data_IF_324496356753
#
_entry.id   IF_324496356753
#
_cell.length_a   1.000
_cell.length_b   1.000
_cell.length_c   1.000
_cell.angle_alpha   90.00
_cell.angle_beta   90.00
_cell.angle_gamma   90.00
#
_symmetry.space_group_name_H-M   'P 1'
#
loop_
_entity.id
_entity.type
_entity.pdbx_description
1 polymer ?
#
# COMPACT_ATOMS: atom_id res chain seq x y z
N UNK A 1 4.89 -23.22 2.70
CA UNK A 1 4.78 -21.97 1.39
C UNK A 1 5.11 -21.00 1.89
N UNK A 2 5.60 -19.37 0.89
CA UNK A 2 5.46 -18.66 1.66
C UNK A 2 4.22 -17.39 2.08
N UNK A 3 4.00 -17.25 3.38
CA UNK A 3 2.69 -16.74 3.62
C UNK A 3 3.00 -15.00 4.43
N UNK A 4 2.38 -14.10 3.21
CA UNK A 4 2.54 -12.81 3.02
C UNK A 4 1.28 -11.97 3.73
N UNK A 5 0.60 -12.99 4.53
CA UNK A 5 -0.64 -12.35 5.71
C UNK A 5 0.21 -12.35 6.84
N UNK A 6 1.36 -12.60 6.75
CA UNK A 6 2.02 -12.66 8.10
C UNK A 6 3.01 -11.38 8.22
N UNK A 7 3.02 -10.67 6.91
CA UNK A 7 3.34 -9.22 6.87
C UNK A 7 2.77 -8.34 7.97
N UNK A 8 3.38 -7.56 8.82
CA UNK A 8 3.46 -6.58 9.66
C UNK A 8 3.38 -5.21 9.45
N UNK A 9 2.12 -4.55 9.46
CA UNK A 9 2.83 -3.28 8.93
C UNK A 9 2.40 -1.77 10.69
N UNK A 10 3.23 -1.34 10.26
CA UNK A 10 3.14 -0.09 11.17
C UNK A 10 2.17 1.10 10.04
N UNK A 11 1.25 1.49 9.93
CA UNK A 11 0.08 2.68 9.15
C UNK A 11 -0.03 4.01 9.65
N UNK A 12 0.59 4.75 8.80
CA UNK A 12 0.16 6.17 9.25
C UNK A 12 1.78 6.62 9.83
N UNK A 13 3.00 6.41 9.54
CA UNK A 13 4.04 6.76 10.34
C UNK A 13 4.32 7.89 9.95
N UNK A 14 3.58 8.98 10.37
CA UNK A 14 3.62 10.41 9.64
C UNK A 14 4.54 11.27 10.70
N UNK A 15 4.88 10.96 11.58
CA UNK A 15 5.48 11.99 12.29
C UNK A 15 6.98 11.53 13.38
N UNK A 16 7.61 12.01 13.35
CA UNK A 16 9.25 11.71 13.89
C UNK A 16 9.21 10.62 15.00
N UNK A 17 8.14 10.80 16.28
CA UNK A 17 8.17 10.52 17.23
C UNK A 17 7.52 8.66 17.13
N UNK A 18 6.78 8.56 16.14
CA UNK A 18 6.09 7.34 15.61
C UNK A 18 7.13 6.77 14.71
N UNK A 19 7.44 7.65 13.74
CA UNK A 19 8.69 6.37 13.12
C UNK A 19 9.83 6.12 14.03
N UNK A 20 10.20 6.65 14.91
CA UNK A 20 11.22 6.15 15.84
C UNK A 20 10.57 4.31 16.66
N UNK A 21 9.15 4.92 16.83
CA UNK A 21 8.69 4.00 18.03
C UNK A 21 8.33 2.39 16.63
N UNK A 22 8.16 2.89 16.13
CA UNK A 22 7.70 1.35 14.67
C UNK A 22 8.93 0.96 14.20
N UNK A 23 10.19 1.83 14.15
CA UNK A 23 11.46 1.38 13.68
C UNK A 23 12.15 0.42 14.91
N UNK A 24 12.04 0.65 16.27
CA UNK A 24 11.91 -0.12 17.40
C UNK A 24 11.37 -1.02 17.53
N UNK A 25 10.03 -1.34 16.67
CA UNK A 25 8.81 -2.87 17.02
C UNK A 25 9.47 -4.15 15.96
N UNK A 26 8.54 -4.91 16.03
CA UNK A 26 8.52 -6.09 15.51
C UNK A 26 7.95 -5.97 13.67
N UNK A 27 7.57 -4.72 13.89
CA UNK A 27 6.64 -4.33 12.41
C UNK A 27 7.49 -4.68 11.25
N UNK A 28 7.24 -5.42 9.96
CA UNK A 28 7.89 -5.57 8.72
C UNK A 28 7.80 -4.29 7.81
N UNK A 29 6.52 -3.94 7.91
CA UNK A 29 6.29 -2.74 7.13
C UNK A 29 5.84 -1.40 7.58
N UNK A 30 6.64 -0.59 7.20
CA UNK A 30 6.35 0.96 7.27
C UNK A 30 5.61 1.56 6.65
N UNK A 31 4.16 2.03 6.54
CA UNK A 31 3.23 2.64 5.46
C UNK A 31 3.09 4.11 6.31
N UNK A 32 3.38 4.81 5.07
CA UNK A 32 3.50 6.47 5.87
C UNK A 32 2.70 7.58 4.27
N UNK A 33 1.88 8.31 4.64
CA UNK A 33 1.08 9.31 4.12
C UNK A 33 1.66 10.35 3.42
N UNK A 34 2.03 10.75 2.32
CA UNK A 34 2.89 11.65 1.95
C UNK A 34 2.01 12.87 1.10
N UNK A 35 2.21 14.04 1.34
CA UNK A 35 1.29 15.39 0.77
C UNK A 35 2.62 16.43 0.77
N UNK A 36 2.16 17.58 -0.01
CA UNK A 36 2.93 18.50 -0.45
C UNK A 36 3.15 19.49 1.24
N UNK A 37 3.69 20.13 1.54
CA UNK A 37 3.48 20.76 2.78
C UNK A 37 4.81 21.69 3.48
N UNK A 38 5.15 21.96 4.75
CA UNK A 38 5.60 22.50 5.58
C UNK A 38 6.46 21.92 6.92
N UNK A 39 7.63 22.21 7.14
CA UNK A 39 7.78 21.44 8.71
C UNK A 39 7.21 22.39 9.72
N UNK A 40 6.60 22.06 10.58
CA UNK A 40 5.99 22.88 11.58
C UNK A 40 7.49 23.57 11.94
N UNK A 41 7.09 24.93 12.05
CA UNK A 41 8.04 25.54 12.95
C UNK A 41 8.95 26.64 11.87
N UNK A 42 8.94 25.84 10.82
CA UNK A 42 10.16 26.06 9.86
C UNK A 42 9.27 27.09 8.56
N UNK A 43 10.30 28.58 8.17
CA UNK A 43 9.95 28.82 6.84
C UNK A 43 10.57 28.43 5.79
N UNK A 44 9.89 27.96 4.43
CA UNK A 44 10.61 27.74 3.45
C UNK A 44 9.20 27.31 2.25
N UNK A 45 10.02 27.26 1.24
CA UNK A 45 8.84 26.03 0.12
C UNK A 45 8.06 25.17 0.18
N UNK A 46 7.10 25.02 0.34
CA UNK A 46 6.28 23.27 0.17
C UNK A 46 7.10 22.15 -0.51
N UNK A 47 7.57 21.06 0.44
CA UNK A 47 8.21 19.64 -0.01
C UNK A 47 7.13 18.72 0.54
N UNK A 48 7.88 17.49 -0.24
CA UNK A 48 6.83 16.01 0.45
C UNK A 48 7.42 15.65 1.90
N UNK A 49 6.49 15.78 2.16
CA UNK A 49 6.13 15.56 3.97
C UNK A 49 5.19 14.59 4.08
N UNK A 50 5.91 13.77 5.27
CA UNK A 50 4.81 12.72 5.73
C UNK A 50 3.95 13.10 7.23
N UNK A 51 2.41 13.09 5.75
CA UNK A 51 1.29 13.37 6.34
C UNK A 51 0.15 13.01 5.76
N UNK A 52 -0.90 12.86 6.17
CA UNK A 52 -2.28 12.54 5.55
C UNK A 52 -3.54 13.87 5.66
N UNK A 53 -4.29 13.90 4.69
CA UNK A 53 -4.83 15.18 4.43
C UNK A 53 -5.80 15.47 5.66
N UNK A 54 -6.39 16.48 6.30
CA UNK A 54 -6.27 17.84 5.58
C UNK A 54 -4.84 18.39 6.02
N UNK A 55 -3.74 17.47 6.99
CA UNK A 55 -2.56 17.94 7.50
C UNK A 55 -1.96 18.64 6.55
N UNK A 56 -1.26 19.48 6.55
CA UNK A 56 -0.27 20.37 5.31
C UNK A 56 0.95 20.83 6.33
N UNK A 57 0.72 20.33 7.02
CA UNK A 57 2.57 20.44 8.10
C UNK A 57 2.95 18.91 8.68
N UNK A 58 3.75 18.99 8.86
CA UNK A 58 4.77 17.41 9.85
C UNK A 58 5.67 17.99 10.49
N UNK A 59 6.69 16.88 11.30
CA UNK A 59 7.88 17.88 12.16
C UNK A 59 8.84 16.46 10.95
N UNK A 60 8.48 15.42 10.12
CA UNK A 60 9.16 14.73 9.49
C UNK A 60 8.75 15.12 7.63
N UNK A 61 10.01 15.38 7.22
CA UNK A 61 9.89 15.26 5.35
C UNK A 61 10.05 13.44 5.01
N UNK A 62 9.85 13.98 4.02
CA UNK A 62 10.16 12.01 2.90
C UNK A 62 11.08 12.16 3.06
N UNK A 63 12.43 12.98 2.92
CA UNK A 63 13.52 12.90 2.27
C UNK A 63 14.11 12.50 4.02
N UNK A 64 13.86 12.98 5.45
CA UNK A 64 14.11 12.46 7.02
C UNK A 64 14.15 10.88 6.87
N UNK A 65 12.55 10.72 6.66
CA UNK A 65 12.14 9.70 6.61
C UNK A 65 12.91 8.08 5.97
N UNK A 66 12.98 8.52 4.39
CA UNK A 66 13.92 7.08 4.09
C UNK A 66 15.47 7.33 4.94
N UNK A 67 16.01 8.83 4.87
CA UNK A 67 17.48 8.28 5.09
C UNK A 67 17.23 7.87 6.69
N UNK A 68 16.23 7.91 7.62
CA UNK A 68 16.20 7.09 9.05
C UNK A 68 16.23 5.74 8.86
N UNK A 69 15.40 5.33 8.13
CA UNK A 69 14.40 4.34 7.45
C UNK A 69 16.12 3.25 6.69
N UNK A 70 16.75 3.68 5.87
CA UNK A 70 18.00 3.25 5.67
C UNK A 70 19.20 3.24 6.20
N UNK A 71 19.07 4.05 7.26
CA UNK A 71 20.30 4.17 8.22
C UNK A 71 19.60 2.60 9.18
N UNK A 72 18.49 2.74 10.02
CA UNK A 72 17.79 1.45 10.90
C UNK A 72 18.34 -0.16 9.98
N UNK A 73 17.78 0.11 8.71
CA UNK A 73 18.23 -0.84 7.69
C UNK A 73 19.75 -1.65 7.98
N UNK A 74 20.74 -0.56 8.25
CA UNK A 74 21.96 -0.85 7.83
C UNK A 74 22.56 -2.04 8.67
N UNK A 75 22.91 -2.94 8.52
CA UNK A 75 23.36 -4.17 9.35
C UNK A 75 22.34 -4.51 10.20
N UNK A 76 21.03 -4.40 10.19
CA UNK A 76 20.03 -5.17 10.69
C UNK A 76 19.45 -6.18 9.99
N UNK A 77 19.41 -7.24 11.20
CA UNK A 77 19.13 -8.62 10.43
C UNK A 77 17.36 -8.69 9.67
N UNK A 78 16.89 -8.28 10.40
CA UNK A 78 15.44 -7.63 10.02
C UNK A 78 14.97 -6.16 9.54
N UNK A 79 15.42 -6.26 8.62
CA UNK A 79 15.24 -4.73 7.41
C UNK A 79 13.72 -4.59 7.55
N UNK A 80 13.13 -3.21 7.62
CA UNK A 80 11.57 -2.71 7.31
C UNK A 80 11.46 -2.38 5.85
N UNK A 81 10.33 -2.93 5.20
CA UNK A 81 10.17 -2.44 4.07
C UNK A 81 9.43 -0.93 4.11
N UNK A 82 9.05 -0.16 3.06
CA UNK A 82 8.33 1.04 2.91
C UNK A 82 7.20 1.38 1.99
N UNK A 83 6.17 1.45 2.48
CA UNK A 83 5.23 1.71 1.98
C UNK A 83 5.00 3.31 1.72
N UNK A 84 4.64 3.87 0.61
CA UNK A 84 4.80 5.45 0.31
C UNK A 84 3.17 5.66 -0.40
N UNK A 85 2.65 6.08 0.23
CA UNK A 85 1.31 6.39 0.15
C UNK A 85 1.00 7.92 -0.39
N UNK A 86 1.01 8.31 -1.93
CA UNK A 86 0.90 9.49 -1.99
C UNK A 86 -0.54 9.97 -2.32
N UNK A 87 -0.46 10.87 -1.60
CA UNK A 87 -2.37 11.52 -1.84
C UNK A 87 -2.28 12.64 -2.66
N UNK A 88 -1.19 12.80 -3.02
CA UNK A 88 -1.24 14.37 -4.39
C UNK A 88 -0.61 13.52 -5.01
N UNK A 89 -0.49 14.07 -6.88
CA UNK A 89 0.49 13.76 -8.08
C UNK A 89 1.74 15.02 -7.89
N UNK A 90 1.76 15.90 -7.34
CA UNK A 90 2.65 16.96 -7.22
C UNK A 90 3.93 16.20 -6.15
N UNK A 91 3.05 15.96 -4.89
CA UNK A 91 4.19 15.36 -3.66
C UNK A 91 4.91 14.06 -4.83
N UNK A 92 4.51 13.12 -5.52
CA UNK A 92 5.14 12.00 -6.65
C UNK A 92 5.56 12.94 -7.32
N UNK A 93 5.74 13.66 -7.78
CA UNK A 93 6.43 14.61 -8.53
C UNK A 93 7.62 15.41 -8.08
N UNK A 94 7.58 15.74 -7.35
CA UNK A 94 8.27 16.23 -6.20
C UNK A 94 9.47 15.41 -5.49
N UNK A 95 8.89 13.75 -5.37
CA UNK A 95 9.49 12.86 -4.78
C UNK A 95 10.86 11.74 -5.55
N UNK A 96 10.61 12.00 -7.03
CA UNK A 96 11.21 11.10 -7.68
C UNK A 96 12.91 11.26 -7.34
N UNK A 97 13.81 12.05 -7.10
CA UNK A 97 14.90 12.10 -7.04
C UNK A 97 14.99 12.03 -5.53
N UNK A 98 14.27 11.81 -4.64
CA UNK A 98 14.23 11.07 -3.20
C UNK A 98 13.73 9.75 -3.10
N UNK A 99 12.89 8.81 -4.04
CA UNK A 99 12.68 7.91 -4.22
C UNK A 99 14.56 6.57 -5.16
N UNK A 100 14.38 7.56 -5.98
CA UNK A 100 15.70 7.15 -6.86
C UNK A 100 16.77 6.90 -5.56
N UNK A 101 17.04 7.25 -5.04
CA UNK A 101 18.03 7.07 -4.55
C UNK A 101 17.97 5.47 -3.21
N UNK A 102 16.75 5.31 -3.23
CA UNK A 102 16.40 3.93 -2.62
C UNK A 102 15.84 2.69 -2.98
N UNK A 103 15.84 3.07 -4.57
CA UNK A 103 15.46 2.18 -5.61
C UNK A 103 16.58 1.42 -6.28
N UNK A 104 17.85 1.58 -5.93
CA UNK A 104 19.09 1.19 -6.93
C UNK A 104 19.22 -0.41 -6.09
N UNK A 105 20.04 -1.00 -7.10
CA UNK A 105 20.54 -2.33 -6.85
C UNK A 105 21.20 -2.76 -5.71
N UNK A 106 21.44 -1.75 -4.68
CA UNK A 106 22.35 -2.02 -3.44
C UNK A 106 21.39 -1.88 -2.69
N UNK A 107 20.31 -1.51 -2.65
CA UNK A 107 19.04 -1.25 -1.22
C UNK A 107 18.37 -2.22 -1.11
N UNK A 108 18.61 -2.78 0.10
CA UNK A 108 18.06 -4.54 0.32
C UNK A 108 16.32 -4.48 1.08
N UNK A 109 15.91 -3.62 1.06
CA UNK A 109 14.51 -3.24 1.61
C UNK A 109 13.87 -2.74 0.27
N UNK A 110 12.28 -3.24 0.40
CA UNK A 110 11.69 -2.77 -0.20
C UNK A 110 10.34 -1.48 -0.30
N UNK A 111 11.00 -1.07 -1.49
CA UNK A 111 10.34 0.31 -1.19
C UNK A 111 8.94 0.46 -2.05
N UNK A 112 7.45 0.72 -1.62
CA UNK A 112 6.42 -0.03 -2.63
C UNK A 112 6.30 1.65 -2.81
N UNK A 113 5.47 2.06 -3.99
CA UNK A 113 4.82 3.34 -4.56
C UNK A 113 3.42 2.99 -4.32
N UNK A 114 2.46 3.67 -3.47
CA UNK A 114 1.06 3.20 -3.34
C UNK A 114 0.30 4.76 -3.65
N UNK A 115 -0.95 4.79 -4.08
CA UNK A 115 -1.55 5.64 -4.71
C UNK A 115 -3.13 4.67 -5.12
N UNK A 116 -3.93 5.85 -4.05
CA UNK A 116 -4.90 5.48 -5.21
C UNK A 116 -5.43 6.28 -6.53
N UNK A 117 -5.42 5.75 -7.43
CA UNK A 117 -5.20 6.02 -9.22
C UNK A 117 -6.26 6.09 -9.57
N UNK A 118 -7.12 5.39 -9.56
CA UNK A 118 -8.54 4.78 -10.22
C UNK A 118 -9.61 5.66 -8.89
N UNK A 119 -11.06 6.00 -9.55
CA UNK A 119 -12.21 6.31 -8.73
C UNK A 119 -12.53 4.54 -8.19
N UNK A 120 -12.81 4.29 -7.24
CA UNK A 120 -13.58 3.36 -6.69
C UNK A 120 -14.96 2.93 -6.32
N UNK A 121 -15.49 1.89 -5.50
CA UNK A 121 -16.90 1.59 -5.36
C UNK A 121 -17.43 2.75 -4.75
N UNK A 122 -18.88 2.98 -4.55
CA UNK A 122 -20.01 3.69 -3.97
C UNK A 122 -19.84 5.09 -3.70
N UNK A 123 -19.11 5.78 -5.39
CA UNK A 123 -19.40 7.07 -5.61
C UNK A 123 -18.50 7.58 -4.53
N UNK A 124 -16.76 7.10 -4.64
CA UNK A 124 -15.98 7.80 -3.52
C UNK A 124 -16.06 9.80 -4.44
N UNK A 125 -15.33 10.55 -3.39
CA UNK A 125 -15.61 11.52 -3.78
C UNK A 125 -13.85 12.18 -4.51
N UNK A 126 -13.31 10.88 -3.46
CA UNK A 126 -11.73 12.12 -3.04
C UNK A 126 -11.74 11.70 -4.36
N UNK A 127 -10.90 12.76 -5.09
CA UNK A 127 -10.06 13.02 -6.20
C UNK A 127 -8.73 11.98 -6.29
N UNK A 128 -8.66 11.10 -7.09
CA UNK A 128 -7.56 10.36 -7.40
C UNK A 128 -6.56 10.86 -8.04
N UNK A 129 -5.45 10.00 -7.51
CA UNK A 129 -3.68 10.55 -7.88
C UNK A 129 -3.76 10.43 -9.59
N UNK A 130 -3.54 11.55 -10.31
CA UNK A 130 -3.01 11.09 -12.04
C UNK A 130 -2.52 9.99 -12.47
N UNK A 131 -3.37 9.02 -12.79
CA UNK A 131 -2.97 7.68 -12.81
C UNK A 131 -1.65 7.55 -14.31
N UNK A 132 -1.50 8.22 -15.29
CA UNK A 132 -1.02 8.59 -16.39
C UNK A 132 0.77 8.64 -15.71
N UNK A 133 0.48 10.04 -15.14
CA UNK A 133 2.30 10.64 -14.23
C UNK A 133 2.37 9.47 -13.10
N UNK A 134 1.32 9.05 -12.94
CA UNK A 134 1.53 7.99 -11.60
C UNK A 134 2.78 6.26 -12.12
N UNK A 135 2.10 6.29 -13.26
CA UNK A 135 2.66 5.44 -13.83
C UNK A 135 3.71 5.13 -14.72
N UNK A 136 3.73 6.75 -15.11
CA UNK A 136 4.95 6.74 -16.28
C UNK A 136 6.11 6.84 -15.16
N UNK A 137 5.94 7.79 -14.17
CA UNK A 137 7.27 7.88 -13.05
C UNK A 137 7.68 6.89 -12.40
N UNK A 138 6.33 6.23 -11.88
CA UNK A 138 6.92 4.90 -10.67
C UNK A 138 7.47 3.67 -12.12
N UNK A 139 7.22 3.73 -13.37
CA UNK A 139 8.06 2.75 -14.48
C UNK A 139 9.46 2.88 -14.06
N UNK A 140 10.25 4.72 -13.73
CA UNK A 140 11.44 4.60 -13.48
C UNK A 140 12.28 4.19 -12.31
N UNK A 141 11.64 3.31 -11.20
CA UNK A 141 11.53 2.66 -10.10
C UNK A 141 11.83 1.15 -10.42
N UNK A 142 12.49 0.69 -11.60
CA UNK A 142 12.13 -0.68 -11.55
C UNK A 142 12.29 -1.66 -10.44
N UNK A 143 12.99 -1.12 -9.41
CA UNK A 143 12.60 -2.12 -8.56
C UNK A 143 11.69 -1.69 -6.88
N UNK A 144 10.93 -0.85 -7.52
CA UNK A 144 9.68 -0.76 -6.23
C UNK A 144 8.64 -1.74 -7.30
N UNK A 145 8.15 -1.52 -5.86
CA UNK A 145 6.37 -2.10 -5.88
C UNK A 145 5.15 -1.27 -6.15
N UNK A 146 4.83 -1.26 -7.48
CA UNK A 146 3.62 -0.52 -7.64
C UNK A 146 2.40 -1.28 -7.17
N UNK A 147 2.02 -0.70 -6.21
CA UNK A 147 0.83 -0.41 -5.29
C UNK A 147 -0.49 0.67 -5.88
N UNK A 148 -1.14 -0.14 -6.35
CA UNK A 148 -1.84 0.59 -7.36
C UNK A 148 -3.67 0.43 -7.43
N UNK A 149 -4.39 1.76 -6.11
CA UNK A 149 -5.78 1.12 -5.65
C UNK A 149 -6.53 2.30 -6.21
N UNK A 150 -8.04 1.88 -5.54
CA UNK A 150 -8.98 3.03 -5.85
C UNK A 150 -9.03 3.63 -4.97
N UNK A 151 -9.64 5.12 -5.05
CA UNK A 151 -10.31 5.93 -3.99
C UNK A 151 -11.68 4.82 -3.43
N UNK A 152 -11.92 4.87 -1.96
CA UNK A 152 -12.96 4.32 -1.85
C UNK A 152 -13.96 5.19 -0.73
N UNK A 153 -15.56 4.86 -1.00
CA UNK A 153 -16.14 5.76 0.06
C UNK A 153 -17.04 4.62 0.45
N UNK A 154 -16.60 4.15 2.26
CA UNK A 154 -17.03 2.91 3.04
C UNK A 154 -16.57 3.41 4.28
N UNK A 155 -17.33 2.84 4.91
CA UNK A 155 -17.41 2.81 6.39
C UNK A 155 -18.22 3.97 7.26
N UNK A 156 -18.22 4.06 8.28
CA UNK A 156 -19.57 5.11 8.99
C UNK A 156 -20.91 4.47 8.75
N UNK A 157 -21.54 5.25 7.30
CA UNK A 157 -23.02 4.87 7.01
C UNK A 157 -23.35 4.06 5.95
N UNK A 158 -21.97 3.29 5.39
CA UNK A 158 -21.61 2.45 4.05
C UNK A 158 -20.92 1.34 4.07
N UNK A 159 -21.83 0.12 4.59
CA UNK A 159 -21.77 -1.19 4.72
C UNK A 159 -21.90 -1.67 3.47
N UNK A 160 -22.47 -1.57 2.26
CA UNK A 160 -22.08 -2.39 1.29
C UNK A 160 -21.68 -1.70 -0.22
N UNK A 161 -21.09 -2.64 -0.75
CA UNK A 161 -20.52 -2.23 -2.16
C UNK A 161 -19.60 -3.50 -2.67
N UNK A 162 -19.41 -3.45 -3.70
CA UNK A 162 -18.80 -4.30 -4.36
C UNK A 162 -17.37 -3.70 -5.86
N UNK A 163 -16.59 -3.92 -5.75
CA UNK A 163 -15.59 -3.81 -6.92
C UNK A 163 -16.06 -4.36 -8.49
N UNK A 164 -16.51 -3.25 -9.53
CA UNK A 164 -17.07 -3.99 -10.34
C UNK A 164 -16.38 -3.96 -11.43
N UNK A 165 -16.72 -5.21 -12.59
CA UNK A 165 -15.81 -5.33 -13.82
C UNK A 165 -15.71 -4.50 -14.70
N UNK A 166 -16.03 -2.94 -14.65
CA UNK A 166 -15.53 -1.67 -15.64
C UNK A 166 -14.45 -1.04 -14.36
N UNK A 167 -14.14 -0.64 -13.67
CA UNK A 167 -13.33 -0.65 -12.50
C UNK A 167 -11.98 -1.87 -12.65
N UNK A 168 -12.11 -3.19 -12.78
CA UNK A 168 -11.23 -3.77 -12.95
C UNK A 168 -10.47 -3.66 -14.29
N UNK A 169 -11.29 -3.43 -15.38
CA UNK A 169 -11.31 -3.44 -16.67
C UNK A 169 -10.32 -2.06 -17.00
N UNK A 170 -10.51 -1.27 -16.15
CA UNK A 170 -9.78 0.04 -15.95
C UNK A 170 -8.65 -0.01 -15.96
N UNK A 171 -8.08 -0.92 -14.59
CA UNK A 171 -6.82 -0.94 -13.90
C UNK A 171 -6.02 -1.82 -15.26
N UNK A 172 -6.72 -3.20 -15.54
CA UNK A 172 -5.69 -4.08 -16.28
C UNK A 172 -5.59 -3.27 -17.48
N UNK A 173 -6.34 -2.37 -18.30
CA UNK A 173 -6.03 -1.01 -19.60
C UNK A 173 -4.82 -0.35 -19.28
N UNK A 174 -4.65 0.37 -17.90
CA UNK A 174 -3.67 1.48 -17.30
C UNK A 174 -2.56 0.63 -17.91
N UNK A 175 -2.19 -0.97 -16.82
CA UNK A 175 -1.14 -1.39 -16.58
C UNK A 175 -0.27 -1.83 -17.82
N UNK A 176 -1.39 -2.39 -18.37
CA UNK A 176 -0.93 -2.91 -20.10
C UNK A 176 -0.79 -1.52 -21.03
N UNK A 177 -1.25 -0.01 -21.16
CA UNK A 177 -0.96 0.31 -21.96
C UNK A 177 0.25 1.22 -21.98
N UNK A 178 0.55 1.21 -20.23
CA UNK A 178 1.90 2.04 -19.79
C UNK A 178 2.77 0.60 -19.10
N UNK A 179 2.54 -0.45 -19.97
CA UNK A 179 4.01 -1.24 -19.90
C UNK A 179 4.76 -1.56 -18.31
N UNK A 180 3.60 -1.78 -17.54
CA UNK A 180 4.36 -1.88 -16.17
C UNK A 180 4.66 -3.18 -16.32
N UNK A 181 6.53 -3.29 -15.75
CA UNK A 181 7.19 -4.82 -15.65
C UNK A 181 7.44 -4.98 -14.20
N UNK A 182 7.37 -4.15 -13.29
CA UNK A 182 7.86 -3.81 -11.79
C UNK A 182 6.45 -5.36 -11.05
N UNK A 183 7.24 -5.39 -10.28
CA UNK A 183 6.23 -6.27 -9.41
C UNK A 183 4.86 -5.48 -8.84
N UNK A 184 3.43 -5.68 -8.72
CA UNK A 184 2.28 -4.77 -8.82
C UNK A 184 1.56 -5.60 -7.62
N UNK A 185 1.05 -4.88 -6.66
CA UNK A 185 -0.24 -4.95 -5.70
C UNK A 185 -0.93 -4.44 -5.89
N UNK A 186 -2.22 -4.56 -5.47
CA UNK A 186 -3.74 -4.65 -5.78
C UNK A 186 -4.05 -3.71 -4.27
N UNK A 187 -4.30 -2.57 -3.61
CA UNK A 187 -4.96 -2.28 -2.28
C UNK A 187 -6.49 -2.49 -2.52
N UNK A 188 -7.09 -3.69 -1.95
CA UNK A 188 -8.49 -3.31 -1.57
C UNK A 188 -9.02 -3.09 -0.69
N UNK A 189 -10.12 -2.66 -0.30
CA UNK A 189 -10.60 -2.54 1.01
C UNK A 189 -11.30 -3.51 1.37
N UNK A 190 -11.02 -4.19 2.52
CA UNK A 190 -11.58 -5.65 2.86
C UNK A 190 -13.11 -5.64 2.95
N UNK A 191 -14.00 -4.68 3.23
CA UNK A 191 -15.20 -4.59 3.18
C UNK A 191 -16.28 -4.82 1.61
N UNK A 192 -15.49 -4.21 0.60
CA UNK A 192 -15.85 -4.46 -0.63
C UNK A 192 -15.25 -5.68 -1.39
N UNK A 193 -14.09 -5.92 -0.84
CA UNK A 193 -13.49 -7.19 -1.45
C UNK A 193 -14.20 -8.28 -1.21
N UNK A 194 -14.56 -8.37 -0.11
CA UNK A 194 -15.34 -9.61 0.53
C UNK A 194 -16.66 -10.06 -0.47
N UNK A 195 -17.39 -8.42 -1.27
CA UNK A 195 -18.22 -9.08 -2.18
C UNK A 195 -17.80 -8.88 -3.90
N UNK A 196 -16.68 -8.98 -4.26
CA UNK A 196 -15.89 -8.79 -5.11
C UNK A 196 -15.20 -9.87 -5.45
N UNK A 197 -14.93 -11.61 -5.20
CA UNK A 197 -14.35 -12.43 -5.69
C UNK A 197 -14.12 -12.15 -6.89
N UNK A 198 -14.91 -12.40 -7.72
CA UNK A 198 -15.17 -13.39 -8.99
C UNK A 198 -14.22 -12.06 -10.10
N UNK A 199 -14.08 -10.93 -9.51
CA UNK A 199 -13.46 -9.67 -10.24
C UNK A 199 -12.20 -9.44 -9.94
N UNK A 200 -11.82 -9.79 -8.71
CA UNK A 200 -10.69 -9.65 -8.18
C UNK A 200 -9.96 -11.17 -8.55
N UNK A 201 -10.51 -12.19 -8.64
CA UNK A 201 -9.76 -13.41 -9.50
C UNK A 201 -8.98 -13.14 -10.71
N UNK A 202 -9.77 -12.17 -11.85
CA UNK A 202 -10.24 -12.01 -12.92
C UNK A 202 -8.67 -10.97 -13.00
N UNK A 203 -8.58 -10.17 -11.84
CA UNK A 203 -7.33 -9.10 -11.43
C UNK A 203 -6.40 -9.76 -11.53
N UNK A 204 -6.05 -10.81 -10.49
CA UNK A 204 -4.62 -11.33 -10.35
C UNK A 204 -4.17 -12.18 -11.69
N UNK A 205 -5.55 -12.90 -12.24
CA UNK A 205 -5.30 -13.50 -13.44
C UNK A 205 -4.43 -13.54 -14.47
N UNK A 206 -5.11 -12.10 -14.54
CA UNK A 206 -4.69 -11.34 -16.05
C UNK A 206 -3.07 -10.92 -15.76
N UNK A 207 -2.75 -10.45 -14.41
CA UNK A 207 -1.14 -10.18 -14.02
C UNK A 207 -0.58 -10.66 -13.85
N UNK A 208 -0.93 -12.11 -13.90
CA UNK A 208 0.14 -12.57 -13.12
C UNK A 208 1.79 -13.04 -13.72
N UNK A 209 1.63 -12.78 -14.80
CA UNK A 209 3.13 -12.06 -15.50
C UNK A 209 3.83 -10.55 -14.49
N UNK A 210 3.10 -9.96 -13.83
CA UNK A 210 3.67 -9.06 -13.15
C UNK A 210 4.29 -9.45 -11.44
N UNK A 211 3.83 -10.87 -10.78
CA UNK A 211 4.00 -10.97 -10.03
C UNK A 211 3.08 -10.73 -8.97
N UNK A 212 1.51 -10.71 -9.54
CA UNK A 212 1.19 -9.55 -8.88
C UNK A 212 0.13 -10.32 -7.43
N UNK A 213 -0.17 -9.60 -6.48
CA UNK A 213 -0.58 -10.06 -5.38
C UNK A 213 -1.78 -8.44 -5.28
N UNK A 214 -2.56 -9.41 -3.94
CA UNK A 214 -3.56 -8.47 -3.55
C UNK A 214 -3.26 -8.02 -1.98
N UNK A 215 -3.47 -6.61 -1.58
CA UNK A 215 -3.22 -6.22 -0.40
C UNK A 215 -4.70 -5.45 0.08
N UNK A 216 -5.44 -6.80 1.17
CA UNK A 216 -6.78 -6.22 2.05
C UNK A 216 -6.08 -5.23 3.12
N UNK A 217 -7.10 -4.51 2.65
CA UNK A 217 -6.59 -3.31 3.85
C UNK A 217 -8.55 -2.90 4.24
N UNK A 218 -7.87 -2.26 6.28
CA UNK A 218 -9.41 -2.05 6.14
C UNK A 218 -9.07 -0.78 7.84
N UNK A 219 -9.97 -0.11 7.09
CA UNK A 219 -9.89 0.97 8.28
C UNK A 219 -10.57 0.65 9.84
N UNK A 220 -10.34 0.86 11.10
CA UNK A 220 -11.04 0.25 12.22
C UNK A 220 -12.87 0.97 12.22
N UNK A 221 -13.34 0.31 12.50
CA UNK A 221 -14.49 0.13 12.45
C UNK A 221 -15.41 -0.33 10.70
N UNK A 222 -14.61 -0.49 10.14
CA UNK A 222 -15.20 -0.99 8.69
C UNK A 222 -16.01 -2.62 8.97
N UNK A 223 -17.14 -2.27 8.39
CA UNK A 223 -17.82 -3.43 8.22
C UNK A 223 -17.00 -4.61 7.72
N UNK A 224 -16.92 -5.95 8.10
CA UNK A 224 -15.96 -6.94 6.84
C UNK A 224 -17.04 -8.07 7.33
N UNK A 225 -17.63 -8.85 6.15
CA UNK A 225 -17.72 -10.13 6.32
C UNK A 225 -16.96 -11.24 6.39
N UNK A 226 -16.24 -11.46 7.69
CA UNK A 226 -15.22 -12.32 7.80
C UNK A 226 -15.28 -13.56 7.32
N UNK A 227 -16.14 -14.33 6.80
CA UNK A 227 -16.49 -15.62 6.12
C UNK A 227 -15.85 -15.52 4.82
N UNK A 228 -16.25 -14.45 4.55
CA UNK A 228 -16.40 -14.02 2.68
C UNK A 228 -15.04 -13.69 2.41
N UNK A 229 -14.60 -12.91 3.68
CA UNK A 229 -13.20 -12.30 3.41
C UNK A 229 -11.76 -13.68 3.76
N UNK A 230 -12.10 -14.40 4.64
CA UNK A 230 -11.29 -15.37 4.57
C UNK A 230 -11.27 -16.85 3.29
N UNK A 231 -12.05 -17.05 2.83
CA UNK A 231 -12.81 -17.51 1.48
C UNK A 231 -11.99 -16.61 0.40
N UNK A 232 -11.85 -15.60 0.28
CA UNK A 232 -11.14 -14.96 -0.81
C UNK A 232 -9.96 -15.02 -0.49
N UNK A 233 -9.64 -14.83 0.59
CA UNK A 233 -7.93 -14.78 1.00
C UNK A 233 -7.35 -15.90 0.68
N UNK A 234 -8.17 -17.41 0.91
CA UNK A 234 -7.33 -18.71 0.89
C UNK A 234 -7.69 -19.04 -0.88
N UNK A 235 -8.67 -18.56 -1.79
CA UNK A 235 -8.91 -18.76 -2.93
C UNK A 235 -7.88 -17.82 -3.77
N UNK A 236 -7.38 -16.81 -3.28
CA UNK A 236 -6.11 -16.13 -4.02
C UNK A 236 -4.84 -16.64 -3.25
N UNK A 237 -4.81 -17.12 -1.83
CA UNK A 237 -3.14 -17.67 -1.49
C UNK A 237 -2.81 -17.33 -0.98
N UNK A 238 -2.28 -17.44 0.75
CA UNK A 238 -1.50 -16.58 1.38
C UNK A 238 -0.49 -16.14 1.27
N UNK A 239 0.67 -16.72 -0.16
CA UNK A 239 1.67 -16.25 -1.07
C UNK A 239 1.35 -15.06 -1.89
N UNK A 240 0.03 -14.90 -2.08
CA UNK A 240 -0.64 -13.72 -2.88
C UNK A 240 -1.04 -12.84 -2.37
N UNK A 241 -1.26 -12.76 -0.72
CA UNK A 241 -2.25 -11.90 0.07
C UNK A 241 -1.36 -11.21 0.95
N UNK A 242 -1.66 -9.83 1.15
CA UNK A 242 -1.11 -8.94 2.65
C UNK A 242 -2.23 -9.16 2.88
N UNK A 243 -2.00 -8.67 4.18
CA UNK A 243 -3.12 -8.30 5.21
C UNK A 243 -2.68 -7.14 6.31
N UNK A 244 -3.30 -6.02 5.61
CA UNK A 244 -3.02 -4.64 6.72
C UNK A 244 -4.73 -4.00 6.83
N UNK A 245 -4.84 -4.74 8.21
CA UNK A 245 -5.85 -4.98 8.76
C UNK A 245 -5.98 -4.68 10.15
N UNK A 246 -7.00 -4.22 11.02
CA UNK A 246 -7.05 -3.88 12.73
C UNK A 246 -6.59 -5.40 12.81
N UNK A 247 -6.35 -5.43 13.86
CA UNK A 247 -5.54 -7.25 14.78
C UNK A 247 -7.01 -7.59 15.27
N UNK A 248 -7.82 -6.80 15.72
CA UNK A 248 -9.47 -7.63 15.94
C UNK A 248 -9.67 -8.62 14.44
N UNK A 249 -10.03 -7.69 13.34
CA UNK A 249 -10.35 -8.33 12.32
C UNK A 249 -9.25 -9.15 11.89
N UNK A 250 -8.36 -9.11 11.80
CA UNK A 250 -7.04 -10.11 11.73
C UNK A 250 -7.18 -11.50 12.61
N UNK A 251 -7.22 -11.70 13.57
CA UNK A 251 -7.51 -12.38 14.97
C UNK A 251 -8.81 -13.27 14.24
N UNK A 252 -9.62 -12.59 13.81
CA UNK A 252 -11.38 -13.40 13.69
C UNK A 252 -11.24 -13.81 12.30
N UNK A 253 -10.17 -13.68 11.28
CA UNK A 253 -9.85 -14.76 9.96
C UNK A 253 -9.54 -16.18 10.11
N UNK A 254 -8.56 -16.30 11.30
CA UNK A 254 -8.87 -17.41 11.70
C UNK A 254 -8.10 -18.41 10.55
N UNK A 255 -6.82 -17.31 10.30
CA UNK A 255 -6.27 -18.22 8.62
C UNK A 255 -5.19 -19.05 9.43
N UNK A 256 -4.42 -20.28 8.17
CA UNK A 256 -3.60 -21.06 8.78
C UNK A 256 -2.33 -20.64 9.17
N UNK A 257 -1.82 -21.13 9.64
CA UNK A 257 -0.55 -20.92 10.46
C UNK A 257 0.61 -20.76 9.13
N UNK A 258 2.03 -20.30 8.98
CA UNK A 258 2.77 -20.28 8.30
C UNK A 258 3.25 -21.67 8.39
N UNK A 259 3.30 -22.60 7.24
CA UNK A 259 3.98 -23.89 7.20
C UNK A 259 5.66 -23.56 7.55
N UNK A 260 6.34 -23.53 8.61
CA UNK A 260 7.44 -23.62 9.13
C UNK A 260 7.37 -24.77 10.11
N UNK A 261 6.52 -25.41 10.03
CA UNK A 261 6.89 -26.75 11.21
C UNK A 261 6.76 -27.93 10.33
N UNK A 262 5.83 -28.17 9.33
CA UNK A 262 5.61 -29.14 8.61
C UNK A 262 6.92 -30.22 7.74
N UNK A 263 7.93 -30.72 8.76
CA UNK A 263 9.40 -31.53 8.05
C UNK A 263 8.41 -32.68 8.43
N UNK A 264 7.64 -33.45 7.27
CA UNK A 264 8.14 -35.17 7.29
C UNK A 264 9.26 -35.49 6.90
#
# INVERSE_FOLDING_TARGET
>A
MKNLTTVTWAHAVNNKTYLEAALASEVSMLEADIVMGTIRGKDGPPLPIMAHPPATTSDLTLADFLSAVAQYNKGNSKPKGVKLDFKSIEAFEKSQDLIAKYTKPEVNFPVWLNADILPGPVKATTKPVDPVKFLTLGSKHPRAVMSVGWTTNYGKNVTEGEYSRDQIGTMLRMINEYKINQTVTFPVRAGLACNSQPVLLDLLRETTSLNSSMTVWSSEGDAVEVDRMRALILTVGLERTYLDVPHELAARLHLPPSDVGAKN
#
